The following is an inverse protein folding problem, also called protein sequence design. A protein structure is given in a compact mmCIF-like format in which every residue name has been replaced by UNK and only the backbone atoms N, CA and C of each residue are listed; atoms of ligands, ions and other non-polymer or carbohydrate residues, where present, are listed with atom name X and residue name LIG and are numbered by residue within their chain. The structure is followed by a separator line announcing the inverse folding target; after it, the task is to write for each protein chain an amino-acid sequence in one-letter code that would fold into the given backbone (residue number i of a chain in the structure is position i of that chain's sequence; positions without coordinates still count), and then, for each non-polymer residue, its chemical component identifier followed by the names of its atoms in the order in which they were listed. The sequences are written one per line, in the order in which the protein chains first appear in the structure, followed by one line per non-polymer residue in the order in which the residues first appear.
data_IF_943425433520
#
_entry.id   IF_943425433520
#
_cell.length_a   1.000
_cell.length_b   1.000
_cell.length_c   1.000
_cell.angle_alpha   90.00
_cell.angle_beta   90.00
_cell.angle_gamma   90.00
#
_symmetry.space_group_name_H-M   'P 1'
#
loop_
_entity.id
_entity.type
_entity.pdbx_description
1 polymer ?
#
# COMPACT_ATOMS: atom_id res chain seq x y z
N UNK A 1 -33.22 -10.13 14.71
CA UNK A 1 -33.03 -9.92 13.60
C UNK A 1 -31.99 -9.15 13.24
N UNK A 2 -30.71 -9.01 12.82
CA UNK A 2 -30.02 -8.12 12.52
C UNK A 2 -30.39 -7.44 11.38
N UNK A 3 -30.55 -6.23 11.21
CA UNK A 3 -31.14 -5.30 10.42
C UNK A 3 -30.22 -5.77 9.32
N UNK A 4 -30.10 -6.42 7.90
CA UNK A 4 -28.85 -5.95 7.04
C UNK A 4 -28.84 -4.91 6.59
N UNK A 5 -27.72 -3.98 6.83
CA UNK A 5 -27.84 -3.12 6.08
C UNK A 5 -27.25 -3.47 5.05
N UNK A 6 -28.35 -2.67 3.80
CA UNK A 6 -27.81 -3.13 2.28
C UNK A 6 -26.75 -2.34 2.15
N UNK A 7 -25.42 -3.20 2.36
CA UNK A 7 -24.07 -2.39 2.05
C UNK A 7 -24.90 -2.23 0.02
N UNK A 8 -24.07 -0.98 0.24
CA UNK A 8 -24.64 -0.51 -1.45
C UNK A 8 -23.61 -1.20 -1.88
N UNK A 9 -22.60 -1.25 -3.24
CA UNK A 9 -21.82 -1.58 -3.82
C UNK A 9 -20.73 -0.42 -4.49
N UNK A 10 -21.25 0.34 -4.76
CA UNK A 10 -20.29 1.78 -4.50
C UNK A 10 -20.13 2.39 -2.76
N UNK A 11 -20.98 2.03 -1.96
CA UNK A 11 -19.77 2.13 -0.46
C UNK A 11 -18.47 1.53 -0.24
N UNK A 12 -19.14 0.23 -0.81
CA UNK A 12 -17.83 -0.92 -0.80
C UNK A 12 -16.45 -0.62 -1.53
N UNK A 13 -16.88 -0.31 -3.13
CA UNK A 13 -15.89 0.25 -3.97
C UNK A 13 -15.51 1.77 -3.66
N UNK A 14 -16.26 2.69 -2.78
CA UNK A 14 -15.36 3.75 -2.54
C UNK A 14 -14.60 3.64 -0.97
N UNK A 15 -14.65 2.45 -0.79
CA UNK A 15 -13.93 1.72 0.59
C UNK A 15 -12.59 1.38 0.03
N UNK A 16 -12.85 0.75 -0.71
CA UNK A 16 -11.48 -0.30 -1.63
C UNK A 16 -10.81 1.09 -2.43
N UNK A 17 -11.74 1.90 -2.82
CA UNK A 17 -10.69 3.30 -3.72
C UNK A 17 -9.82 4.02 -2.52
N UNK A 18 -9.95 4.36 -1.84
CA UNK A 18 -9.65 5.34 -0.28
C UNK A 18 -8.53 4.32 0.08
N UNK A 19 -8.55 2.55 0.29
CA UNK A 19 -7.52 2.04 0.95
C UNK A 19 -6.65 1.86 -0.51
N UNK A 20 -6.61 1.83 -1.58
CA UNK A 20 -5.97 2.13 -2.68
C UNK A 20 -4.67 3.10 -2.74
N UNK A 21 -5.70 4.58 -2.92
CA UNK A 21 -4.89 5.31 -2.42
C UNK A 21 -3.81 5.20 -1.11
N UNK A 22 -4.47 4.93 -0.11
CA UNK A 22 -3.64 5.70 1.37
C UNK A 22 -2.57 4.05 0.89
N UNK A 23 -3.10 3.47 0.31
CA UNK A 23 -1.31 2.36 0.09
C UNK A 23 -0.28 2.95 -0.70
N UNK A 24 -0.94 3.35 -2.05
CA UNK A 24 -0.07 4.13 -3.07
C UNK A 24 0.45 5.49 -2.16
N UNK A 25 0.32 6.38 -1.00
CA UNK A 25 0.98 7.31 -0.21
C UNK A 25 1.40 6.58 0.47
N UNK A 26 1.71 5.20 1.14
CA UNK A 26 2.26 4.71 2.00
C UNK A 26 3.57 4.04 1.37
N UNK A 27 3.44 3.68 -0.07
CA UNK A 27 4.35 3.11 -0.64
C UNK A 27 5.24 4.35 -1.72
N UNK A 28 4.90 5.97 -1.37
CA UNK A 28 5.70 7.08 -1.44
C UNK A 28 6.30 8.03 -0.68
N UNK A 29 6.00 7.76 0.61
CA UNK A 29 6.50 7.66 1.94
C UNK A 29 7.79 6.85 2.03
N UNK A 30 7.57 5.28 1.84
CA UNK A 30 8.96 3.95 2.11
C UNK A 30 9.60 4.57 0.85
N UNK A 31 9.18 5.12 -0.12
CA UNK A 31 10.11 5.61 -1.02
C UNK A 31 11.07 6.49 -0.89
N UNK A 32 10.22 7.87 -0.16
CA UNK A 32 10.87 9.36 0.50
C UNK A 32 12.01 8.77 1.17
N UNK A 33 11.53 7.60 2.23
CA UNK A 33 12.41 7.74 3.64
C UNK A 33 13.64 7.07 2.62
N UNK A 34 13.41 5.78 1.76
CA UNK A 34 14.88 5.32 1.00
C UNK A 34 15.80 6.29 0.61
N UNK A 35 15.05 7.01 -0.38
CA UNK A 35 15.51 8.15 -0.88
C UNK A 35 16.47 9.24 -0.04
N UNK A 36 15.82 9.50 1.13
CA UNK A 36 16.79 9.93 2.23
C UNK A 36 18.28 9.74 2.77
N UNK A 37 17.81 8.23 2.82
CA UNK A 37 19.19 7.49 3.11
C UNK A 37 20.55 7.10 2.72
N UNK A 38 19.78 8.11 1.00
CA UNK A 38 21.38 7.71 -0.23
C UNK A 38 21.48 9.61 -0.22
N UNK A 39 21.15 10.45 -0.09
CA UNK A 39 21.06 11.81 -0.53
C UNK A 39 22.02 12.45 1.05
N UNK A 40 23.26 12.45 0.63
CA UNK A 40 24.50 12.78 1.50
C UNK A 40 24.35 14.57 1.71
N UNK A 41 23.78 15.20 0.79
CA UNK A 41 23.88 16.70 0.78
C UNK A 41 22.84 17.24 1.37
N UNK A 42 22.52 17.40 2.48
CA UNK A 42 21.66 17.96 3.86
C UNK A 42 20.82 19.22 3.21
N UNK A 43 21.85 20.03 2.17
CA UNK A 43 21.96 21.31 2.01
C UNK A 43 21.55 21.43 0.50
N UNK A 44 20.71 20.68 -0.23
CA UNK A 44 20.54 20.45 -1.47
C UNK A 44 19.37 20.74 -1.74
N UNK A 45 18.04 21.49 -2.72
CA UNK A 45 17.21 21.55 -3.04
C UNK A 45 16.39 19.89 -3.40
N UNK A 46 17.17 18.65 -3.68
CA UNK A 46 16.41 17.64 -3.32
C UNK A 46 16.65 17.27 -2.20
N UNK A 47 17.14 17.16 -1.20
CA UNK A 47 16.95 16.53 -0.14
C UNK A 47 15.96 17.50 0.89
N UNK A 48 15.71 18.68 -0.04
CA UNK A 48 14.29 19.63 0.69
C UNK A 48 13.23 18.76 -0.18
N UNK A 49 12.94 18.69 -1.37
CA UNK A 49 11.95 18.42 -1.97
C UNK A 49 11.60 17.05 -1.24
N UNK A 50 12.50 15.83 -0.91
CA UNK A 50 12.33 14.49 0.04
C UNK A 50 11.69 14.53 1.15
N UNK A 51 12.45 15.79 1.81
CA UNK A 51 11.35 15.60 3.16
C UNK A 51 10.22 16.47 3.25
N UNK A 52 9.67 17.09 2.19
CA UNK A 52 8.30 17.80 2.10
C UNK A 52 7.43 16.80 1.23
N UNK A 53 7.85 15.54 0.28
CA UNK A 53 7.33 14.39 -0.68
C UNK A 53 7.04 13.72 0.74
N UNK A 54 8.16 13.21 2.05
CA UNK A 54 8.25 12.15 3.28
C UNK A 54 6.68 13.03 3.72
N UNK A 55 6.85 14.35 4.53
CA UNK A 55 5.70 14.71 5.20
C UNK A 55 4.94 14.87 4.63
N UNK A 56 4.32 15.47 3.40
CA UNK A 56 3.03 15.70 2.83
C UNK A 56 2.79 13.71 2.76
N UNK A 57 3.55 13.07 2.19
CA UNK A 57 2.66 11.52 2.07
C UNK A 57 2.29 10.68 3.00
N UNK A 58 3.21 11.33 4.04
CA UNK A 58 2.59 10.99 5.99
C UNK A 58 1.35 11.19 6.30
N UNK A 59 1.25 12.56 5.92
CA UNK A 59 -0.30 13.42 6.23
C UNK A 59 -1.08 12.59 5.54
N UNK A 60 -1.04 13.01 4.14
CA UNK A 60 -2.06 12.35 2.81
C UNK A 60 -2.34 10.73 3.75
N UNK A 61 -1.77 10.17 4.03
CA UNK A 61 -1.81 8.59 4.44
C UNK A 61 -2.73 8.54 5.66
N UNK A 62 -2.56 9.53 6.74
CA UNK A 62 -2.92 9.29 7.36
C UNK A 62 -4.46 10.37 7.39
N UNK A 63 -4.53 11.20 6.61
CA UNK A 63 -6.05 11.58 6.36
C UNK A 63 -6.67 10.11 5.46
N UNK A 64 -6.22 9.61 4.74
CA UNK A 64 -6.69 9.23 4.43
C UNK A 64 -7.39 7.44 4.87
N UNK A 65 -6.48 6.53 6.14
CA UNK A 65 -6.65 5.84 7.02
C UNK A 65 -7.79 6.27 7.69
N UNK A 66 -7.75 8.22 8.35
CA UNK A 66 -8.91 8.36 9.16
C UNK A 66 -10.09 8.23 8.05
N UNK A 67 -10.11 8.71 6.80
CA UNK A 67 -11.18 8.94 5.95
C UNK A 67 -12.08 7.22 5.89
N UNK A 68 -10.77 6.18 5.70
CA UNK A 68 -11.39 4.92 5.81
C UNK A 68 -11.86 4.27 6.84
N UNK A 69 -11.64 4.89 7.70
CA UNK A 69 -12.54 4.02 9.02
C UNK A 69 -14.05 4.57 9.34
N UNK A 70 -14.79 5.88 8.20
CA UNK A 70 -15.89 5.97 8.34
C UNK A 70 -16.64 5.30 7.95
N UNK A 71 -16.08 4.49 7.07
CA UNK A 71 -16.77 3.00 6.58
C UNK A 71 -16.86 1.84 7.55
N UNK A 72 -16.81 1.33 8.74
CA UNK A 72 -16.40 0.56 9.66
C UNK A 72 -17.74 0.56 9.88
N UNK A 73 -18.90 1.87 9.70
CA UNK A 73 -20.44 2.16 10.34
C UNK A 73 -21.27 1.39 8.57
N UNK A 74 -20.63 1.51 7.69
CA UNK A 74 -21.41 1.18 6.72
C UNK A 74 -21.03 0.09 5.44
N UNK A 75 -19.91 -0.42 5.91
CA UNK A 75 -19.77 -1.69 5.45
C UNK A 75 -19.59 -2.87 6.31
N UNK A 76 -19.77 -4.35 5.95
CA UNK A 76 -19.79 -5.40 7.09
C UNK A 76 -18.55 -5.55 8.14
N UNK A 77 -18.15 -5.86 8.81
CA UNK A 77 -17.04 -5.68 9.55
C UNK A 77 -15.70 -6.62 9.04
N UNK A 78 -16.67 -7.90 8.36
CA UNK A 78 -15.81 -9.15 7.70
C UNK A 78 -15.10 -8.06 6.07
N UNK A 79 -15.79 -7.84 5.36
CA UNK A 79 -15.44 -6.46 4.32
C UNK A 79 -14.37 -5.37 5.01
N UNK A 80 -14.99 -5.00 6.26
CA UNK A 80 -14.13 -3.61 6.58
C UNK A 80 -12.49 -4.39 7.20
N UNK A 81 -12.19 -5.51 7.86
CA UNK A 81 -11.34 -5.97 8.27
C UNK A 81 -10.16 -7.01 7.36
N UNK A 82 -10.86 -7.88 6.22
CA UNK A 82 -11.01 -8.80 5.94
C UNK A 82 -10.66 -8.41 4.40
N UNK A 83 -10.98 -7.29 4.34
CA UNK A 83 -11.53 -7.30 2.61
C UNK A 83 -12.37 -7.89 1.81
N UNK A 84 -13.42 -8.55 2.39
CA UNK A 84 -13.93 -9.65 2.05
C UNK A 84 -15.55 -8.86 1.59
N UNK A 85 -16.06 -8.58 0.71
CA UNK A 85 -17.22 -7.82 0.14
C UNK A 85 -18.17 -8.20 -0.58
N UNK A 86 -19.50 -7.75 -0.25
CA UNK A 86 -20.65 -8.89 -0.88
C UNK A 86 -20.88 -8.27 -2.45
N UNK A 87 -20.27 -7.29 -3.07
CA UNK A 87 -20.09 -7.04 -4.30
C UNK A 87 -19.00 -7.91 -4.76
N UNK A 88 -19.49 -8.64 -5.87
CA UNK A 88 -18.48 -9.51 -6.37
C UNK A 88 -17.41 -9.02 -7.45
N UNK A 89 -17.45 -7.87 -7.76
CA UNK A 89 -16.33 -7.27 -8.75
C UNK A 89 -15.39 -6.66 -7.50
N UNK A 90 -15.94 -5.64 -7.01
CA UNK A 90 -14.80 -5.43 -5.34
C UNK A 90 -14.49 -6.26 -4.95
N UNK A 91 -15.05 -7.49 -4.76
CA UNK A 91 -14.60 -8.76 -3.52
C UNK A 91 -13.09 -9.15 -4.80
N UNK A 92 -13.55 -9.22 -6.07
CA UNK A 92 -12.22 -10.02 -6.59
C UNK A 92 -11.53 -9.18 -6.68
N UNK A 93 -11.20 -7.74 -6.70
CA UNK A 93 -10.01 -6.71 -7.19
C UNK A 93 -9.69 -6.74 -5.82
N UNK A 94 -10.01 -6.56 -4.28
CA UNK A 94 -9.64 -7.04 -3.47
C UNK A 94 -8.89 -7.85 -3.12
N UNK A 95 -9.16 -9.21 -3.38
CA UNK A 95 -8.93 -10.40 -3.53
C UNK A 95 -7.13 -10.59 -4.49
N UNK A 96 -7.40 -10.15 -5.48
CA UNK A 96 -6.46 -9.73 -6.34
C UNK A 96 -5.39 -8.99 -5.98
N UNK A 97 -5.88 -7.83 -5.13
CA UNK A 97 -4.54 -7.32 -4.75
C UNK A 97 -3.61 -7.38 -3.59
N UNK A 98 -4.81 -8.05 -2.70
CA UNK A 98 -4.14 -9.09 -1.64
C UNK A 98 -3.10 -9.97 -1.79
N UNK A 99 -3.31 -10.76 -2.65
CA UNK A 99 -2.64 -12.09 -3.09
C UNK A 99 -1.50 -11.67 -4.01
N UNK A 100 -1.45 -10.99 -4.48
CA UNK A 100 0.06 -9.88 -5.26
C UNK A 100 0.80 -9.42 -4.13
N UNK A 101 0.08 -8.86 -3.36
CA UNK A 101 0.67 -8.29 -2.26
C UNK A 101 1.58 -9.49 -1.34
N UNK A 102 0.74 -10.54 -1.15
CA UNK A 102 1.09 -11.39 -0.05
C UNK A 102 2.26 -12.13 -0.69
N UNK A 103 2.30 -12.54 -2.28
CA UNK A 103 3.46 -13.24 -3.09
C UNK A 103 4.32 -12.21 -2.71
N UNK A 104 4.40 -11.05 -3.12
CA UNK A 104 5.46 -10.50 -2.66
C UNK A 104 6.05 -10.15 -1.80
N UNK A 105 5.37 -10.18 -0.93
CA UNK A 105 5.78 -10.29 0.85
C UNK A 105 6.43 -11.86 1.23
N UNK A 106 5.91 -13.32 0.52
CA UNK A 106 6.12 -14.15 1.07
C UNK A 106 7.42 -14.17 0.51
N UNK A 107 7.77 -14.30 -0.66
CA UNK A 107 8.71 -14.80 -1.94
C UNK A 107 9.87 -13.49 -1.46
N UNK A 108 9.61 -12.10 -1.14
CA UNK A 108 10.57 -11.74 -1.19
C UNK A 108 10.96 -11.32 0.61
N UNK A 109 10.09 -11.70 1.29
CA UNK A 109 10.93 -12.26 2.92
C UNK A 109 11.56 -13.89 2.72
N UNK A 110 11.13 -14.80 1.73
CA UNK A 110 12.20 -15.99 1.95
C UNK A 110 12.99 -15.83 1.69
N UNK A 111 13.63 -14.74 0.58
CA UNK A 111 14.42 -14.30 -0.21
C UNK A 111 15.38 -13.47 0.61
N UNK A 112 14.87 -12.84 1.27
CA UNK A 112 15.55 -11.98 2.47
C UNK A 112 15.82 -12.66 3.97
N UNK A 113 15.27 -13.69 4.29
CA UNK A 113 15.67 -14.48 5.12
C UNK A 113 16.72 -15.56 4.81
N UNK A 114 17.23 -15.98 3.44
CA UNK A 114 18.03 -16.44 3.09
C UNK A 114 19.07 -16.31 2.35
N UNK A 115 19.51 -14.87 2.18
CA UNK A 115 20.56 -14.21 1.29
C UNK A 115 20.63 -12.71 2.54
N UNK A 116 20.05 -12.51 3.06
CA UNK A 116 20.01 -10.85 4.16
C UNK A 116 21.49 -10.85 4.58
N UNK A 117 21.79 -11.97 5.46
CA UNK A 117 23.05 -12.35 5.74
C UNK A 117 23.99 -12.76 5.25
N UNK A 118 23.99 -12.77 3.71
CA UNK A 118 25.19 -12.92 2.76
C UNK A 118 25.70 -11.92 2.67
N UNK A 119 27.39 -12.26 2.56
CA UNK A 119 27.86 -11.34 2.17
C UNK A 119 28.20 -10.98 0.19
N UNK A 120 27.91 -11.69 -0.21
CA UNK A 120 27.48 -11.57 -1.51
C UNK A 120 26.46 -10.35 -1.80
N UNK A 121 25.10 -10.86 -0.94
CA UNK A 121 23.60 -9.88 -0.56
C UNK A 121 24.46 -8.31 0.02
N UNK A 122 24.47 -8.48 0.71
CA UNK A 122 25.17 -7.33 1.55
C UNK A 122 26.06 -6.57 0.67
N UNK A 123 26.80 -7.02 -0.41
CA UNK A 123 27.82 -6.38 -0.97
C UNK A 123 27.09 -6.20 -1.78
N UNK A 124 25.97 -6.41 -3.04
CA UNK A 124 24.93 -6.48 -3.83
C UNK A 124 23.95 -5.02 -3.17
N UNK A 125 23.11 -4.91 -2.34
CA UNK A 125 22.76 -4.01 -1.77
C UNK A 125 23.21 -2.78 -1.02
N UNK A 126 24.86 -2.59 -1.26
CA UNK A 126 25.16 -1.34 -0.73
C UNK A 126 24.90 -0.31 -1.70
N UNK A 127 24.76 1.25 -0.88
CA UNK A 127 25.12 0.83 0.46
C UNK A 127 24.25 0.90 1.54
N UNK A 128 22.75 0.22 1.13
CA UNK A 128 22.17 0.24 1.86
C UNK A 128 21.87 -1.34 2.51
N UNK A 129 21.20 -0.72 3.35
CA UNK A 129 21.07 -2.35 4.98
C UNK A 129 20.25 -3.30 4.84
N UNK A 130 20.13 -4.06 5.39
CA UNK A 130 19.01 -5.44 5.17
C UNK A 130 17.46 -4.80 5.51
N UNK A 131 17.85 -3.60 6.46
CA UNK A 131 15.92 -3.27 6.80
C UNK A 131 16.02 -2.61 5.94
N UNK A 132 16.93 -1.29 4.96
CA UNK A 132 15.86 -0.84 4.18
C UNK A 132 15.42 -2.06 2.49
N UNK A 133 16.16 -3.33 2.81
CA UNK A 133 16.08 -4.05 1.81
C UNK A 133 14.49 -4.65 1.73
N UNK A 134 14.33 -5.03 3.27
CA UNK A 134 12.97 -5.34 3.95
C UNK A 134 11.77 -3.60 3.58
N UNK A 135 12.08 -2.48 3.55
CA UNK A 135 11.28 -1.33 3.44
C UNK A 135 11.19 -1.74 1.46
N UNK A 136 12.29 -1.58 0.73
CA UNK A 136 11.46 -1.81 -0.40
C UNK A 136 10.81 -2.81 -0.89
N UNK A 137 10.82 -4.06 0.36
CA UNK A 137 9.68 -4.61 -0.30
C UNK A 137 8.99 -4.37 0.03
N UNK A 138 8.44 -3.80 1.47
CA UNK A 138 6.81 -3.14 1.92
C UNK A 138 6.47 -2.18 0.87
N UNK A 139 7.66 -1.30 0.48
CA UNK A 139 7.32 -0.62 -0.36
C UNK A 139 6.21 -1.17 -1.85
N UNK A 140 6.90 -2.31 -2.62
CA UNK A 140 6.61 -2.66 -3.46
C UNK A 140 5.09 -3.38 -3.48
N UNK A 141 5.28 -3.99 -2.44
CA UNK A 141 3.97 -4.45 -1.63
C UNK A 141 2.67 -3.36 -1.48
N UNK A 142 2.98 -2.33 -1.04
CA UNK A 142 1.86 -1.46 -0.87
C UNK A 142 1.65 -0.42 -2.57
N UNK A 143 2.67 -0.70 -3.06
CA UNK A 143 2.59 0.46 -4.25
C UNK A 143 1.39 -0.79 -4.94
N UNK A 144 2.08 -2.22 -5.50
CA UNK A 144 0.93 -3.24 -5.93
C UNK A 144 0.05 -3.55 -5.48
N UNK A 145 -0.44 -3.28 -4.24
CA UNK A 145 -1.60 -3.37 -3.44
C UNK A 145 -2.72 -2.11 -3.83
N UNK A 146 -2.65 -1.13 -4.03
CA UNK A 146 -2.55 0.25 -4.36
C UNK A 146 -3.18 0.41 -5.87
N UNK A 147 -2.17 0.40 -6.27
CA UNK A 147 -2.05 0.18 -7.67
C UNK A 147 -3.08 -0.43 -8.54
N UNK A 148 -3.43 -1.87 -8.07
CA UNK A 148 -4.19 -3.53 -8.53
C UNK A 148 -5.77 -2.87 -8.23
N UNK A 149 -5.73 -2.15 -7.23
CA UNK A 149 -7.17 -1.51 -6.85
C UNK A 149 -7.64 -0.61 -7.69
N UNK A 150 -6.30 0.54 -7.97
CA UNK A 150 -6.82 1.96 -8.22
C UNK A 150 -7.31 1.50 -10.03
N UNK A 151 -6.35 0.74 -10.86
CA UNK A 151 -6.30 0.36 -12.00
C UNK A 151 -7.78 -0.45 -12.39
N UNK A 152 -7.86 -1.47 -11.49
CA UNK A 152 -8.96 -2.27 -12.36
C UNK A 152 -10.35 -1.08 -11.87
N UNK A 153 -10.16 -0.98 -10.49
CA UNK A 153 -11.80 0.22 -10.16
C UNK A 153 -11.74 0.77 -11.31
N UNK A 154 -10.96 1.87 -11.39
CA UNK A 154 -10.89 2.71 -12.78
C UNK A 154 -11.21 2.10 -14.14
N UNK A 155 -10.96 1.12 -14.67
CA UNK A 155 -11.65 0.23 -15.55
C UNK A 155 -12.83 0.45 -15.63
N UNK A 156 -13.71 0.06 -14.62
CA UNK A 156 -15.03 -0.55 -14.51
C UNK A 156 -15.76 1.08 -14.40
N UNK A 157 -15.08 2.00 -13.95
CA UNK A 157 -16.02 3.48 -14.32
C UNK A 157 -15.54 4.12 -16.14
N UNK A 158 -15.03 3.27 -16.36
CA UNK A 158 -14.65 3.90 -18.24
C UNK A 158 -15.36 2.86 -18.93
N UNK A 159 -16.21 1.82 -18.48
CA UNK A 159 -16.98 0.72 -19.31
C UNK A 159 -18.74 0.95 -18.92
N UNK A 160 -18.88 1.37 -17.85
CA UNK A 160 -20.42 2.19 -17.80
C UNK A 160 -20.59 3.30 -18.48
#
# INVERSE_FOLDING_TARGET
MAKSISVLPEQEQQYLTITGKASIALAFFLLAELLSTVISKTNSVIYLLVDLTLFASFIYFLVLSTKSMKFAKHISKLGFWTYKFNDEYVDYVSSLSLRATCHIMVIGGAFLAYSGDSKWFVELIAPFNPTDALQILLCLAAATHGALILWKLGKEELYE
#
